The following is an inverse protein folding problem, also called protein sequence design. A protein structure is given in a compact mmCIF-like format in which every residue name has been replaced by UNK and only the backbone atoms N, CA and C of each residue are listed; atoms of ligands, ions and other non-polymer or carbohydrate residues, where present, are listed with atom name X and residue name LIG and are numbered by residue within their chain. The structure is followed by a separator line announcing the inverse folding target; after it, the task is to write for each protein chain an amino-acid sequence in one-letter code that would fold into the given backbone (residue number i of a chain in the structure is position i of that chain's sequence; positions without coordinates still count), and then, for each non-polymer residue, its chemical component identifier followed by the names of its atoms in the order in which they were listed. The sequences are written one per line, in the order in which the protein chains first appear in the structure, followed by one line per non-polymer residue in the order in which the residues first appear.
data_IF_520067419271
#
_entry.id   IF_520067419271
#
_cell.length_a   1.000
_cell.length_b   1.000
_cell.length_c   1.000
_cell.angle_alpha   90.00
_cell.angle_beta   90.00
_cell.angle_gamma   90.00
#
_symmetry.space_group_name_H-M   'P 1'
#
loop_
_entity.id
_entity.type
_entity.pdbx_description
1 polymer ?
#
# COMPACT_ATOMS: atom_id res chain seq x y z
N UNK A 1 4.46 -9.47 14.91
CA UNK A 1 4.92 -9.26 13.22
C UNK A 1 6.17 -7.92 13.45
N UNK A 2 7.05 -8.06 13.00
CA UNK A 2 8.39 -7.01 13.27
C UNK A 2 7.95 -5.32 12.82
N UNK A 3 8.21 -4.66 12.92
CA UNK A 3 7.49 -2.82 12.45
C UNK A 3 8.47 -2.62 11.09
N UNK A 4 7.44 -1.89 10.74
CA UNK A 4 8.11 -1.70 8.79
C UNK A 4 9.35 -0.96 8.94
N UNK A 5 9.90 -1.06 7.98
CA UNK A 5 11.77 -0.79 7.88
C UNK A 5 11.59 0.47 6.88
N UNK A 6 11.26 1.84 6.94
CA UNK A 6 11.58 2.88 6.02
C UNK A 6 12.83 2.86 5.21
N UNK A 7 13.46 2.00 5.89
CA UNK A 7 15.28 2.43 4.76
C UNK A 7 15.01 1.62 3.50
N UNK A 8 14.93 0.61 4.14
CA UNK A 8 14.75 -0.91 2.98
C UNK A 8 13.08 -0.32 1.84
N UNK A 9 12.35 0.38 2.30
CA UNK A 9 10.81 1.00 1.64
C UNK A 9 11.52 2.32 1.02
N UNK A 10 12.43 3.00 0.93
CA UNK A 10 13.01 4.15 -0.04
C UNK A 10 14.18 3.72 -0.56
N UNK A 11 13.91 2.93 -0.69
CA UNK A 11 15.88 2.36 -2.12
C UNK A 11 15.40 2.31 -3.05
N UNK A 12 14.13 2.09 -3.24
CA UNK A 12 12.98 1.83 -4.19
C UNK A 12 12.19 3.81 -4.62
N UNK A 13 12.45 4.17 -3.88
CA UNK A 13 11.18 5.56 -3.93
C UNK A 13 10.94 5.75 -5.14
N UNK A 14 11.12 5.84 -6.36
CA UNK A 14 11.17 6.75 -7.75
C UNK A 14 10.41 5.41 -8.12
N UNK A 15 10.32 4.67 -8.04
CA UNK A 15 9.36 3.35 -8.86
C UNK A 15 7.70 2.85 -7.90
N UNK A 16 8.29 3.19 -6.98
CA UNK A 16 6.85 2.92 -5.81
C UNK A 16 6.03 4.89 -5.87
N UNK A 17 7.15 5.46 -5.47
CA UNK A 17 5.75 7.02 -6.10
C UNK A 17 5.50 6.92 -7.50
N UNK A 18 5.50 6.27 -8.51
CA UNK A 18 4.93 6.72 -9.75
C UNK A 18 3.81 6.40 -9.56
N UNK A 19 3.23 4.72 -9.36
CA UNK A 19 1.62 4.55 -9.31
C UNK A 19 0.51 5.66 -8.26
N UNK A 20 1.77 5.90 -7.11
CA UNK A 20 0.66 7.20 -6.43
C UNK A 20 0.75 8.90 -6.96
N UNK A 21 2.00 9.16 -7.77
CA UNK A 21 1.54 10.08 -8.66
C UNK A 21 0.79 10.09 -9.96
N UNK A 22 0.36 8.72 -10.53
CA UNK A 22 -0.20 8.67 -11.46
C UNK A 22 -2.15 8.81 -11.09
N UNK A 23 -2.25 7.92 -9.75
CA UNK A 23 -3.19 7.97 -8.99
C UNK A 23 -3.70 9.13 -8.60
N UNK A 24 -2.65 10.20 -7.93
CA UNK A 24 -2.91 11.69 -7.88
C UNK A 24 -3.52 12.52 -9.18
N UNK A 25 -2.70 12.27 -10.38
CA UNK A 25 -2.99 13.41 -11.50
C UNK A 25 -4.55 12.85 -11.61
N UNK A 26 -5.23 11.83 -11.65
CA UNK A 26 -6.09 11.66 -11.42
C UNK A 26 -7.45 12.43 -11.10
N UNK A 27 -6.91 12.72 -9.93
CA UNK A 27 -8.35 13.68 -8.65
C UNK A 27 -8.46 14.05 -9.25
N UNK A 28 -9.76 14.41 -9.47
CA UNK A 28 -10.45 15.67 -10.38
C UNK A 28 -10.85 17.00 -8.91
N UNK A 29 -10.10 17.38 -8.51
CA UNK A 29 -10.38 17.69 -7.21
C UNK A 29 -9.10 19.30 -7.71
N UNK A 30 -9.58 20.73 -7.21
CA UNK A 30 -8.47 21.80 -7.30
C UNK A 30 -8.02 22.09 -6.25
N UNK A 31 -8.97 22.41 -5.06
CA UNK A 31 -8.74 23.05 -3.96
C UNK A 31 -9.58 22.55 -2.62
N UNK A 32 -8.55 21.07 -2.83
CA UNK A 32 -9.55 20.36 -1.33
C UNK A 32 -9.14 21.23 -0.15
N UNK A 33 -9.59 21.35 0.90
CA UNK A 33 -9.47 21.96 1.92
C UNK A 33 -8.87 20.67 2.88
N UNK A 34 -9.89 19.61 3.29
CA UNK A 34 -9.24 18.50 4.24
C UNK A 34 -8.57 17.34 3.53
N UNK A 35 -7.36 16.74 3.52
CA UNK A 35 -7.06 15.61 2.64
C UNK A 35 -6.07 14.62 3.38
N UNK A 36 -6.61 13.48 3.36
CA UNK A 36 -6.54 12.47 4.57
C UNK A 36 -5.40 11.17 3.44
N UNK A 37 -4.06 11.02 3.72
CA UNK A 37 -3.38 10.04 3.07
C UNK A 37 -2.93 8.80 4.36
N UNK A 38 -4.37 7.91 3.95
CA UNK A 38 -4.68 6.57 4.22
C UNK A 38 -3.23 5.20 4.45
N UNK A 39 -2.86 5.23 5.54
CA UNK A 39 -1.61 4.42 4.97
C UNK A 39 -0.59 5.06 4.36
N UNK A 40 0.25 6.42 5.20
CA UNK A 40 1.00 7.16 4.52
C UNK A 40 2.31 6.70 4.73
N UNK A 41 2.42 5.84 5.29
CA UNK A 41 4.15 5.09 4.86
C UNK A 41 5.59 6.16 5.69
N UNK A 42 6.15 6.33 4.94
CA UNK A 42 7.22 7.54 5.56
C UNK A 42 6.98 8.64 4.81
N UNK A 43 5.89 8.46 4.56
CA UNK A 43 5.75 10.32 3.62
C UNK A 43 5.72 10.31 1.98
N UNK A 44 5.79 9.40 1.44
CA UNK A 44 5.79 9.52 -0.01
C UNK A 44 5.07 10.33 -1.11
N UNK A 45 3.45 9.23 -0.27
CA UNK A 45 2.43 9.98 -0.94
C UNK A 45 2.06 11.48 -0.77
N UNK A 46 2.13 11.52 0.65
CA UNK A 46 2.23 12.73 1.56
C UNK A 46 2.31 14.25 0.75
N UNK A 47 3.97 13.82 0.65
CA UNK A 47 4.57 14.60 0.02
C UNK A 47 4.52 15.39 -1.26
N UNK A 48 3.20 14.02 -2.57
CA UNK A 48 3.11 14.62 -3.63
C UNK A 48 2.00 15.12 -2.90
N UNK A 49 0.66 14.93 -2.22
CA UNK A 49 -0.33 15.62 -1.83
C UNK A 49 0.13 17.50 -1.10
N UNK A 50 1.06 16.84 -0.74
CA UNK A 50 1.42 18.75 -0.58
C UNK A 50 1.84 19.92 -1.54
N UNK A 51 2.24 18.87 -2.64
CA UNK A 51 3.33 19.63 -3.68
C UNK A 51 1.68 20.09 -4.89
N UNK A 52 0.71 19.16 -4.81
CA UNK A 52 -0.73 19.14 -5.72
C UNK A 52 -1.29 20.51 -4.85
N UNK A 53 -1.61 20.42 -3.73
CA UNK A 53 -2.39 21.02 -2.49
C UNK A 53 -2.17 21.81 -1.51
N UNK A 54 -1.37 22.71 -1.83
CA UNK A 54 -0.14 23.22 -0.94
C UNK A 54 -1.01 24.21 -0.31
N UNK A 55 -2.26 24.35 -0.06
CA UNK A 55 -3.11 25.09 0.78
C UNK A 55 -3.81 24.41 1.54
N UNK A 56 -4.21 23.20 1.30
CA UNK A 56 -5.02 21.85 2.17
C UNK A 56 -4.25 21.90 3.61
N UNK A 57 -5.33 20.93 4.46
CA UNK A 57 -4.90 20.66 5.57
C UNK A 57 -4.79 19.39 5.26
N UNK A 58 -3.72 18.33 5.17
CA UNK A 58 -3.18 17.34 5.29
C UNK A 58 -2.84 16.67 5.85
N UNK A 59 -3.81 15.38 6.51
CA UNK A 59 -3.43 14.62 7.93
C UNK A 59 -2.70 13.13 7.31
N UNK A 60 -1.73 12.20 7.26
CA UNK A 60 -1.17 11.36 7.35
C UNK A 60 -1.63 10.37 8.59
N UNK A 61 -1.86 8.60 7.70
CA UNK A 61 -2.46 7.99 8.93
C UNK A 61 -1.67 6.46 8.61
N UNK A 62 -1.11 5.75 9.46
CA UNK A 62 -0.28 4.84 9.37
C UNK A 62 -0.37 4.16 10.62
N UNK A 63 -0.56 2.40 10.49
CA UNK A 63 -0.33 1.90 11.57
C UNK A 63 1.11 1.57 12.52
N UNK A 64 2.11 1.76 11.27
CA UNK A 64 3.60 1.69 12.09
C UNK A 64 3.92 2.92 12.58
N UNK A 65 4.49 2.87 13.95
CA UNK A 65 5.10 4.06 14.74
C UNK A 65 6.55 4.04 13.99
N UNK A 66 6.84 3.38 13.42
CA UNK A 66 8.29 3.52 12.64
C UNK A 66 8.39 3.98 11.22
N UNK A 67 7.22 4.32 10.50
CA UNK A 67 6.67 4.54 9.71
C UNK A 67 6.42 6.07 10.14
N UNK A 68 5.88 6.56 10.09
CA UNK A 68 4.82 8.10 11.27
C UNK A 68 6.61 8.43 11.91
N UNK A 69 7.05 7.94 12.46
CA UNK A 69 8.53 8.95 12.85
C UNK A 69 9.13 8.69 11.31
N UNK A 70 9.50 8.20 10.52
CA UNK A 70 10.17 8.58 9.32
C UNK A 70 9.15 9.80 8.29
N UNK A 71 7.51 9.57 8.39
CA UNK A 71 6.88 10.73 7.86
C UNK A 71 7.43 12.30 8.60
N UNK A 72 7.20 11.79 9.76
CA UNK A 72 7.70 13.30 10.63
C UNK A 72 8.86 13.77 10.24
N UNK A 73 9.62 13.08 9.85
CA UNK A 73 11.26 13.77 9.58
C UNK A 73 11.25 14.08 8.15
N UNK A 74 10.68 13.33 7.52
CA UNK A 74 10.20 13.96 6.28
C UNK A 74 9.32 15.39 5.97
N UNK A 75 8.56 15.58 6.55
CA UNK A 75 7.54 16.40 6.21
C UNK A 75 7.29 17.16 7.74
N UNK A 76 8.00 17.21 8.55
CA UNK A 76 7.88 18.08 10.13
C UNK A 76 6.68 19.37 10.06
N UNK A 77 6.55 19.74 9.27
CA UNK A 77 5.11 20.82 8.98
C UNK A 77 3.66 19.99 9.30
N UNK A 78 3.78 18.67 8.99
CA UNK A 78 2.08 18.25 8.68
C UNK A 78 2.08 17.39 10.23
N UNK A 79 0.36 17.16 10.14
CA UNK A 79 0.29 15.98 11.04
C UNK A 79 -0.02 14.84 10.50
N UNK A 80 0.78 13.73 11.61
CA UNK A 80 0.83 12.12 11.38
C UNK A 80 0.58 11.39 12.45
N UNK A 81 -0.36 10.38 12.28
CA UNK A 81 -1.61 10.16 13.77
C UNK A 81 -1.55 8.51 13.36
N UNK A 82 -1.29 8.29 14.37
CA UNK A 82 -1.69 6.83 14.41
C UNK A 82 -3.06 6.27 13.68
N UNK A 83 -3.44 5.14 13.08
CA UNK A 83 -4.40 4.46 13.41
C UNK A 83 -4.59 3.33 12.19
N UNK A 84 -5.44 2.67 12.57
CA UNK A 84 -5.82 1.56 11.69
C UNK A 84 -7.34 1.73 10.62
N UNK A 85 -6.58 1.62 9.41
CA UNK A 85 -7.38 1.99 7.95
C UNK A 85 -8.81 1.40 8.51
N UNK A 86 -8.54 0.07 8.75
CA UNK A 86 -10.13 -0.98 9.26
C UNK A 86 -11.07 -0.45 9.97
N UNK A 87 -10.43 0.53 11.01
CA UNK A 87 -11.18 1.50 11.91
C UNK A 87 -11.24 2.66 11.95
N UNK A 88 -10.82 3.78 10.86
CA UNK A 88 -10.48 4.99 10.86
C UNK A 88 -11.65 6.06 10.26
N UNK A 89 -12.21 6.18 11.03
CA UNK A 89 -13.37 7.77 10.98
C UNK A 89 -13.21 8.92 11.73
N UNK A 90 -12.80 10.10 10.39
CA UNK A 90 -12.35 11.09 10.75
C UNK A 90 -13.45 11.89 11.99
N UNK A 91 -13.25 12.91 12.39
CA UNK A 91 -14.22 13.90 13.61
C UNK A 91 -15.13 14.99 12.27
N UNK A 92 -14.40 14.90 11.20
CA UNK A 92 -15.51 15.72 10.29
C UNK A 92 -15.36 15.32 8.47
N UNK A 93 -15.88 15.16 7.78
CA UNK A 93 -15.76 14.79 6.18
C UNK A 93 -14.44 15.74 5.84
N UNK A 94 -13.64 14.61 4.83
CA UNK A 94 -12.67 15.13 4.21
C UNK A 94 -12.76 15.30 2.62
N UNK A 95 -12.43 15.79 2.20
CA UNK A 95 -12.26 16.17 0.61
C UNK A 95 -11.68 15.53 -0.81
N UNK A 96 -10.69 14.92 0.10
CA UNK A 96 -10.43 13.60 -0.14
C UNK A 96 -9.65 12.55 0.64
N UNK A 97 -9.82 11.26 0.84
CA UNK A 97 -9.20 10.42 0.74
C UNK A 97 -8.37 9.51 0.36
N UNK A 98 -6.96 9.33 -0.26
CA UNK A 98 -6.19 8.83 -0.72
C UNK A 98 -4.99 8.18 0.12
N UNK A 99 -5.46 6.90 -0.40
CA UNK A 99 -4.72 5.54 -0.32
C UNK A 99 -3.88 4.40 -1.28
N UNK A 100 -2.71 4.75 -0.66
CA UNK A 100 -1.57 4.58 -2.14
C UNK A 100 -0.46 3.15 -1.73
N UNK A 101 -0.84 1.49 -2.10
CA UNK A 101 -0.45 0.84 -1.91
C UNK A 101 -0.58 0.53 -0.53
N UNK A 102 -1.56 0.97 0.14
CA UNK A 102 -2.25 0.64 2.05
C UNK A 102 -3.22 -0.50 1.98
N UNK A 103 -4.08 -0.41 1.14
CA UNK A 103 -5.71 -1.17 1.42
C UNK A 103 -5.39 -2.49 1.24
N UNK A 104 -4.24 -3.24 0.29
CA UNK A 104 -4.61 -4.65 -0.12
C UNK A 104 -3.90 -5.09 1.53
N UNK A 105 -3.70 -4.52 2.38
CA UNK A 105 -3.60 -5.30 3.86
C UNK A 105 -4.24 -5.35 5.01
N UNK A 106 -5.52 -4.35 4.24
CA UNK A 106 -7.04 -4.46 4.96
C UNK A 106 -8.16 -5.39 4.55
N UNK A 107 -8.60 -6.51 5.23
CA UNK A 107 -9.35 -7.47 4.87
C UNK A 107 -10.84 -6.39 4.50
N UNK A 108 -11.78 -7.32 4.02
CA UNK A 108 -13.24 -7.02 3.89
C UNK A 108 -13.30 -5.77 3.26
N UNK A 109 -12.90 -5.65 2.03
CA UNK A 109 -12.91 -4.27 1.18
C UNK A 109 -14.67 -4.48 1.13
N UNK A 110 -15.49 -4.69 0.18
CA UNK A 110 -16.97 -4.75 0.66
C UNK A 110 -17.05 -4.09 1.92
N UNK A 111 -17.14 -4.26 2.97
CA UNK A 111 -17.39 -3.13 3.87
C UNK A 111 -16.50 -2.04 3.96
N UNK A 112 -15.52 -2.45 3.68
CA UNK A 112 -14.38 -0.91 4.38
C UNK A 112 -14.65 -0.08 2.89
N UNK A 113 -14.75 0.04 1.82
CA UNK A 113 -15.04 0.88 0.99
C UNK A 113 -16.24 1.97 1.18
N UNK A 114 -17.32 1.49 0.94
CA UNK A 114 -18.66 1.73 1.40
C UNK A 114 -18.34 3.22 2.66
N UNK A 115 -17.80 2.59 3.79
CA UNK A 115 -17.49 3.21 4.92
C UNK A 115 -16.39 4.56 4.47
N UNK A 116 -15.79 3.79 3.49
CA UNK A 116 -14.60 5.39 3.62
C UNK A 116 -15.35 6.41 2.62
N UNK A 117 -16.00 5.79 1.78
CA UNK A 117 -16.75 6.63 0.89
C UNK A 117 -17.78 7.87 1.92
N UNK A 118 -18.37 6.95 2.59
CA UNK A 118 -19.74 7.87 3.63
C UNK A 118 -18.58 9.09 4.82
N UNK A 119 -17.56 8.81 4.46
CA UNK A 119 -16.45 9.68 5.33
C UNK A 119 -16.48 10.62 4.38
N UNK A 120 -16.42 10.89 3.17
CA UNK A 120 -16.30 12.40 2.51
C UNK A 120 -17.26 13.26 2.67
N UNK A 121 -17.20 14.38 2.05
CA UNK A 121 -17.61 15.46 2.10
C UNK A 121 -18.15 15.27 0.75
N UNK A 122 -19.00 15.72 0.21
CA UNK A 122 -20.53 16.03 -0.76
C UNK A 122 -19.46 16.59 -1.97
N UNK A 123 -19.21 16.07 -2.98
CA UNK A 123 -18.40 16.01 -4.19
C UNK A 123 -16.79 15.64 -3.75
N UNK A 124 -16.86 14.67 -2.56
CA UNK A 124 -15.26 14.35 -2.12
C UNK A 124 -14.96 13.16 -3.03
N UNK A 125 -12.79 13.13 -3.14
CA UNK A 125 -13.06 12.12 -3.49
C UNK A 125 -12.47 10.53 -2.66
N UNK A 126 -12.52 9.39 -3.11
CA UNK A 126 -11.84 8.17 -2.25
C UNK A 126 -11.18 7.85 -3.54
N UNK A 127 -9.59 7.99 -3.73
CA UNK A 127 -8.46 7.38 -4.65
C UNK A 127 -7.68 6.42 -3.83
N UNK A 128 -7.93 5.18 -4.49
CA UNK A 128 -7.23 3.98 -4.08
C UNK A 128 -6.58 3.51 -5.60
N UNK A 129 -5.06 2.96 -4.68
CA UNK A 129 -4.36 2.60 -5.45
C UNK A 129 -3.81 1.11 -4.58
N UNK A 130 -4.15 0.17 -5.64
CA UNK A 130 -3.48 -1.15 -5.06
C UNK A 130 -2.42 -1.99 -5.58
N UNK A 131 -1.55 -2.77 -5.39
CA UNK A 131 -0.61 -4.06 -6.24
C UNK A 131 -1.56 -4.73 -6.78
N UNK A 132 -1.55 -5.65 -8.02
CA UNK A 132 -2.49 -6.59 -8.06
C UNK A 132 -1.44 -7.57 -8.84
N UNK A 133 -0.32 -8.15 -7.82
CA UNK A 133 0.43 -9.23 -8.13
C UNK A 133 0.97 -9.80 -7.63
N UNK A 134 -0.29 -10.78 -6.95
CA UNK A 134 -0.23 -11.68 -6.06
C UNK A 134 0.25 -13.14 -6.99
N UNK A 135 -0.36 -13.09 -8.12
CA UNK A 135 -0.34 -14.69 -8.94
C UNK A 135 0.61 -13.94 -10.56
N UNK A 136 1.51 -13.08 -9.51
CA UNK A 136 2.90 -12.95 -10.96
C UNK A 136 3.57 -13.94 -10.18
N UNK A 137 4.78 -14.36 -11.16
CA UNK A 137 5.98 -14.65 -10.74
C UNK A 137 6.56 -15.03 -9.50
N UNK A 138 6.94 -13.49 -9.25
CA UNK A 138 7.29 -13.27 -7.74
C UNK A 138 7.14 -14.07 -6.78
N UNK A 139 5.73 -13.19 -6.57
CA UNK A 139 4.88 -13.72 -5.55
C UNK A 139 4.52 -15.24 -5.58
N UNK A 140 4.36 -15.54 -6.81
CA UNK A 140 4.12 -17.28 -6.78
C UNK A 140 5.00 -17.84 -6.38
N UNK A 141 6.55 -17.65 -6.76
CA UNK A 141 7.83 -18.14 -5.90
C UNK A 141 7.69 -18.00 -4.94
N UNK A 142 7.27 -17.01 -4.36
CA UNK A 142 7.87 -16.64 -2.90
C UNK A 142 7.27 -18.29 -1.75
N UNK A 143 5.07 -18.24 -2.56
CA UNK A 143 4.62 -19.08 -1.81
C UNK A 143 5.23 -20.97 -2.07
N UNK A 144 5.65 -20.71 -3.42
CA UNK A 144 6.49 -22.16 -3.57
C UNK A 144 7.58 -22.43 -3.09
N UNK A 145 8.53 -21.28 -2.66
CA UNK A 145 9.24 -21.68 -1.39
C UNK A 145 8.97 -21.66 -0.70
N UNK A 146 8.03 -21.05 0.23
CA UNK A 146 7.55 -21.58 1.84
C UNK A 146 7.01 -23.04 1.80
N UNK A 147 6.56 -22.88 0.69
CA UNK A 147 5.78 -24.19 0.77
C UNK A 147 6.96 -25.80 0.70
N UNK A 148 7.98 -25.11 0.16
CA UNK A 148 9.14 -25.88 0.23
C UNK A 148 9.87 -26.14 0.94
N UNK A 149 10.39 -25.35 1.74
CA UNK A 149 10.88 -24.79 2.82
C UNK A 149 10.42 -25.43 4.59
N UNK A 150 9.34 -24.96 4.06
CA UNK A 150 8.85 -24.72 5.29
C UNK A 150 7.07 -25.55 6.04
N UNK A 151 6.99 -26.45 4.56
CA UNK A 151 6.06 -27.30 4.45
C UNK A 151 4.53 -26.58 4.74
N UNK A 152 4.47 -25.64 4.91
CA UNK A 152 3.21 -24.50 4.31
C UNK A 152 2.61 -24.97 3.29
N UNK A 153 1.19 -25.36 3.22
CA UNK A 153 0.46 -24.96 2.22
C UNK A 153 0.41 -23.54 1.04
N UNK A 154 0.19 -23.89 0.21
CA UNK A 154 1.20 -22.80 -0.79
C UNK A 154 -0.04 -21.63 -0.81
N UNK A 155 -1.45 -21.97 -0.25
CA UNK A 155 -2.91 -21.05 -0.14
C UNK A 155 -2.61 -20.54 0.70
N UNK A 156 -1.72 -21.34 1.63
CA UNK A 156 -1.94 -20.40 3.22
C UNK A 156 -1.34 -19.37 3.88
N UNK A 157 0.33 -19.73 2.40
CA UNK A 157 1.53 -19.00 2.81
C UNK A 157 1.07 -16.41 2.83
N UNK A 158 -0.05 -16.59 1.99
CA UNK A 158 -0.11 -15.33 1.31
C UNK A 158 -1.20 -14.30 2.65
N UNK A 159 -1.56 -15.70 4.18
CA UNK A 159 -2.47 -15.37 5.01
C UNK A 159 -2.67 -13.53 5.96
N UNK A 160 -1.63 -12.26 5.37
CA UNK A 160 -1.02 -11.45 5.76
C UNK A 160 -1.81 -10.49 4.66
N UNK A 161 -2.30 -11.22 3.54
CA UNK A 161 -2.27 -10.02 2.27
C UNK A 161 -3.74 -10.54 1.67
N UNK A 162 -4.64 -9.69 2.24
CA UNK A 162 -6.01 -10.10 1.23
C UNK A 162 -6.12 -10.19 -0.42
N UNK A 163 -6.46 -11.13 -1.03
CA UNK A 163 -6.53 -10.71 -2.32
C UNK A 163 -7.47 -9.98 -2.49
N UNK A 164 -7.07 -8.64 -3.80
CA UNK A 164 -8.10 -7.65 -4.24
C UNK A 164 -9.11 -8.36 -4.88
N UNK A 165 -10.36 -7.58 -4.49
CA UNK A 165 -11.45 -8.24 -5.59
C UNK A 165 -10.79 -7.98 -7.11
N UNK A 166 -11.40 -8.18 -8.51
CA UNK A 166 -11.52 -8.25 -9.62
C UNK A 166 -12.21 -6.74 -9.73
N UNK A 167 -11.62 -5.97 -11.16
CA UNK A 167 -11.96 -4.52 -11.28
C UNK A 167 -13.61 -4.63 -11.58
N UNK A 168 -14.02 -5.34 -11.78
CA UNK A 168 -15.67 -5.39 -11.73
C UNK A 168 -16.30 -4.97 -10.96
N UNK A 169 -15.95 -5.70 -9.61
CA UNK A 169 -16.37 -6.39 -8.29
C UNK A 169 -16.28 -4.67 -7.78
N UNK A 170 -15.02 -3.98 -7.39
CA UNK A 170 -14.91 -2.50 -7.26
C UNK A 170 -16.11 -1.55 -8.11
N UNK A 171 -16.09 -2.09 -8.83
CA UNK A 171 -17.18 -0.73 -10.02
C UNK A 171 -18.36 -1.03 -9.64
N UNK A 172 -19.06 -2.42 -9.24
CA UNK A 172 -20.43 -2.60 -8.88
C UNK A 172 -20.66 -2.05 -7.18
N UNK A 173 -19.60 -2.39 -6.78
CA UNK A 173 -19.71 -1.89 -5.47
C UNK A 173 -19.66 -0.51 -4.90
N UNK A 174 -19.38 -0.04 -5.89
CA UNK A 174 -19.09 1.90 -5.53
C UNK A 174 -20.38 2.77 -6.03
N UNK A 175 -20.19 2.16 -7.74
CA UNK A 175 -21.36 2.71 -8.30
C UNK A 175 -22.88 3.47 -7.75
N UNK A 176 -23.39 2.15 -7.18
CA UNK A 176 -24.41 3.13 -6.20
C UNK A 176 -24.56 4.16 -5.30
N UNK A 177 -23.04 4.40 -5.11
CA UNK A 177 -23.01 6.18 -3.83
C UNK A 177 -21.96 6.62 -5.07
N UNK A 178 -21.24 6.56 -5.87
CA UNK A 178 -20.29 7.50 -6.58
C UNK A 178 -20.28 7.27 -8.09
N UNK A 179 -19.34 8.11 -8.62
CA UNK A 179 -19.12 8.12 -9.78
C UNK A 179 -17.80 7.18 -9.56
N UNK A 180 -17.23 6.04 -10.40
CA UNK A 180 -16.43 5.59 -10.45
C UNK A 180 -15.25 5.11 -12.05
N UNK A 181 -14.47 5.52 -11.30
CA UNK A 181 -13.58 4.99 -12.43
C UNK A 181 -12.27 4.56 -11.88
N UNK A 182 -12.21 3.02 -12.94
CA UNK A 182 -11.56 1.81 -12.61
C UNK A 182 -10.23 1.70 -13.31
N UNK A 183 -9.26 1.64 -13.51
CA UNK A 183 -8.09 1.00 -14.91
C UNK A 183 -7.00 0.18 -13.80
N UNK A 184 -6.49 -0.29 -15.14
CA UNK A 184 -5.33 -1.21 -14.68
C UNK A 184 -4.08 -0.68 -15.06
N UNK A 185 -2.75 -0.58 -14.71
CA UNK A 185 -1.90 -0.02 -14.99
C UNK A 185 -0.60 -1.53 -14.91
N UNK A 186 0.01 -1.67 -16.03
CA UNK A 186 1.37 -2.31 -15.94
C UNK A 186 2.29 -1.93 -16.16
N UNK A 187 3.29 -1.62 -15.13
CA UNK A 187 4.71 -1.58 -14.61
C UNK A 187 5.57 -2.22 -14.98
N UNK A 188 6.47 -2.08 -15.97
CA UNK A 188 7.54 -2.83 -16.41
C UNK A 188 8.75 -2.07 -15.27
N UNK A 189 9.44 -2.87 -14.57
CA UNK A 189 10.52 -2.45 -13.80
C UNK A 189 12.03 -3.18 -14.31
N UNK A 190 12.86 -2.31 -14.92
CA UNK A 190 14.59 -2.64 -15.23
C UNK A 190 15.03 -3.06 -13.93
N UNK A 191 15.28 -4.48 -13.71
CA UNK A 191 16.07 -4.52 -12.66
C UNK A 191 17.31 -5.43 -13.25
N UNK A 192 18.45 -5.53 -12.60
CA UNK A 192 20.08 -5.33 -12.88
C UNK A 192 19.72 -6.79 -12.79
N UNK A 193 19.66 -7.64 -11.58
CA UNK A 193 19.37 -9.15 -11.31
C UNK A 193 18.68 -10.02 -10.76
N UNK A 194 18.74 -11.12 -10.12
CA UNK A 194 17.70 -11.53 -9.81
C UNK A 194 18.03 -10.86 -7.65
N UNK A 195 18.80 -10.55 -7.93
CA UNK A 195 19.30 -9.81 -6.31
C UNK A 195 18.66 -8.86 -5.68
N UNK A 196 18.33 -7.71 -7.05
CA UNK A 196 17.85 -6.43 -7.19
C UNK A 196 16.10 -6.74 -6.75
N UNK A 197 15.65 -7.70 -7.30
CA UNK A 197 14.35 -8.02 -7.22
C UNK A 197 14.13 -9.25 -5.87
N UNK A 198 15.10 -9.48 -5.25
CA UNK A 198 14.41 -9.94 -4.14
C UNK A 198 14.96 -9.04 -2.53
N UNK A 199 15.79 -7.80 -3.04
CA UNK A 199 15.57 -6.91 -2.24
C UNK A 199 14.74 -5.60 -2.64
N UNK A 200 13.82 -5.34 -3.80
CA UNK A 200 12.61 -5.06 -3.70
C UNK A 200 11.23 -5.55 -2.65
N UNK A 201 11.52 -6.96 -2.78
CA UNK A 201 10.19 -7.14 -2.84
C UNK A 201 10.70 -8.24 -0.83
N UNK A 202 12.12 -7.82 -0.36
CA UNK A 202 12.49 -7.77 0.91
C UNK A 202 11.66 -6.87 1.83
N UNK A 203 11.77 -5.79 1.22
CA UNK A 203 9.94 -4.26 1.76
C UNK A 203 9.44 -4.71 1.86
N UNK A 204 8.31 -5.34 1.50
CA UNK A 204 7.10 -5.94 1.28
C UNK A 204 6.96 -7.20 1.29
N UNK A 205 6.05 -8.08 0.33
CA UNK A 205 5.86 -9.56 0.50
C UNK A 205 6.62 -9.99 0.70
N UNK A 206 8.06 -10.74 0.73
CA UNK A 206 8.63 -11.54 1.37
C UNK A 206 8.87 -11.16 2.69
N UNK A 207 8.39 -10.11 3.67
CA UNK A 207 8.53 -9.63 4.92
C UNK A 207 7.85 -10.37 5.58
N UNK A 208 6.80 -10.99 5.34
CA UNK A 208 5.32 -11.50 5.76
C UNK A 208 6.21 -13.46 5.89
N UNK A 209 6.93 -13.76 4.93
CA UNK A 209 7.57 -14.92 4.90
C UNK A 209 8.90 -15.37 5.98
N UNK A 210 9.80 -14.50 5.82
CA UNK A 210 10.66 -13.90 6.08
C UNK A 210 11.07 -13.61 7.64
N UNK A 211 10.40 -12.88 7.94
CA UNK A 211 10.78 -11.76 9.70
C UNK A 211 10.22 -12.95 10.37
N UNK A 212 9.37 -13.80 10.31
CA UNK A 212 8.94 -14.96 11.46
C UNK A 212 10.72 -15.91 11.92
N UNK A 213 10.99 -16.35 10.77
CA UNK A 213 11.97 -17.40 10.74
C UNK A 213 13.62 -17.32 11.43
N UNK A 214 13.72 -17.88 12.23
CA UNK A 214 15.14 -18.06 12.43
C UNK A 214 15.93 -17.46 11.59
N UNK A 215 17.14 -16.87 12.23
CA UNK A 215 18.39 -16.22 10.93
C UNK A 215 18.74 -17.16 10.08
N UNK A 216 19.11 -18.27 10.47
CA UNK A 216 19.49 -19.69 9.24
C UNK A 216 18.41 -20.09 8.45
N UNK A 217 17.63 -19.88 8.75
CA UNK A 217 15.72 -20.21 7.90
C UNK A 217 15.29 -19.10 7.08
N UNK A 218 15.89 -17.75 7.39
CA UNK A 218 15.93 -16.65 6.95
C UNK A 218 17.03 -17.01 5.44
N UNK A 219 18.07 -17.09 5.71
CA UNK A 219 19.24 -17.05 4.81
C UNK A 219 19.00 -17.98 4.25
N UNK A 220 18.57 -19.10 4.06
CA UNK A 220 18.25 -20.28 3.17
C UNK A 220 16.74 -19.74 2.33
N UNK A 221 16.03 -19.02 2.95
CA UNK A 221 14.81 -19.00 2.49
C UNK A 221 15.07 -18.23 1.10
N UNK A 222 15.85 -16.86 1.53
CA UNK A 222 15.88 -15.82 0.55
C UNK A 222 17.17 -16.50 -0.61
N UNK A 223 17.86 -17.03 -0.08
CA UNK A 223 19.05 -18.09 -1.55
C UNK A 223 17.83 -18.88 -2.26
N UNK A 224 17.04 -19.31 -1.92
CA UNK A 224 16.51 -20.40 -2.53
C UNK A 224 15.10 -19.92 -3.66
N UNK A 225 14.88 -18.52 -2.52
CA UNK A 225 13.88 -17.98 -3.54
C UNK A 225 14.78 -17.17 -4.86
N UNK A 226 15.88 -16.55 -4.43
CA UNK A 226 16.69 -16.18 -5.25
C UNK A 226 17.17 -17.01 -6.55
N UNK A 227 16.98 -18.38 -6.43
CA UNK A 227 17.84 -19.57 -7.35
C UNK A 227 16.59 -19.44 -8.12
N UNK A 228 14.87 -19.32 -7.68
CA UNK A 228 14.08 -19.70 -8.68
C UNK A 228 13.14 -18.58 -9.45
N UNK A 229 14.04 -16.97 -8.97
CA UNK A 229 13.42 -15.94 -9.70
C UNK A 229 13.94 -15.56 -10.82
#
# INVERSE_FOLDING_TARGET
MSDWNPGLYTRFEDERTRPAAELLARVPLEAPRVVVDLGCGPGNSTELLVKRFPSARIVGTDSSQAMLAAARQRLPQLSFEQGDIAQWAPAEPVDLAYANASLQWVSNHPRLLPRLLSALAPGGVLAVQMPDNLDEPSHRLMRETAAALLGTPADDADQHRARILPAQQYYDLLTPQADVDVWRTTYYHRMDDAAAIVQWLRATGLKTYVDPLAPELQARFLDEYQRRI
#
